data_IF_258989961648
#
_entry.id   IF_258989961648
#
_cell.length_a   1.000
_cell.length_b   1.000
_cell.length_c   1.000
_cell.angle_alpha   90.00
_cell.angle_beta   90.00
_cell.angle_gamma   90.00
#
_symmetry.space_group_name_H-M   'P 1'
#
loop_
_entity.id
_entity.type
_entity.pdbx_description
1 polymer ?
#
# COMPACT_ATOMS: atom_id res chain seq x y z
N UNK A 1 5.18 18.43 -13.47
CA UNK A 1 3.78 18.73 -13.03
C UNK A 1 3.99 17.32 -11.72
N UNK A 2 3.39 18.00 -10.72
CA UNK A 2 3.50 16.85 -9.93
C UNK A 2 1.60 16.02 -10.12
N UNK A 3 2.10 14.35 -10.08
CA UNK A 3 1.20 13.91 -10.49
C UNK A 3 0.02 13.75 -9.50
N UNK A 4 0.06 14.51 -8.39
CA UNK A 4 -0.86 14.85 -7.23
C UNK A 4 -1.30 16.13 -7.92
N UNK A 5 -2.47 16.93 -7.63
CA UNK A 5 -3.01 18.18 -7.91
C UNK A 5 -2.27 18.79 -6.37
N UNK A 6 -2.69 19.93 -6.69
CA UNK A 6 -2.83 21.03 -5.36
C UNK A 6 -3.64 21.21 -4.35
N UNK A 7 -4.83 20.62 -4.66
CA UNK A 7 -5.78 20.16 -3.42
C UNK A 7 -5.11 19.09 -2.71
N UNK A 8 -4.85 17.97 -3.30
CA UNK A 8 -4.45 17.01 -2.87
C UNK A 8 -3.55 17.05 -1.46
N UNK A 9 -1.95 17.81 -1.86
CA UNK A 9 -1.36 18.39 -1.11
C UNK A 9 -1.60 19.44 0.02
N UNK A 10 -2.84 19.97 -0.54
CA UNK A 10 -3.35 20.98 1.02
C UNK A 10 -3.98 19.67 1.42
N UNK A 11 -4.98 18.72 1.63
CA UNK A 11 -5.59 17.84 2.18
C UNK A 11 -4.75 17.11 3.07
N UNK A 12 -3.76 16.34 2.46
CA UNK A 12 -2.58 15.94 3.15
C UNK A 12 -2.01 16.26 4.23
N UNK A 13 -1.69 17.66 3.96
CA UNK A 13 -1.06 18.83 5.27
C UNK A 13 -2.19 18.86 6.20
N UNK A 14 -3.52 19.21 5.99
CA UNK A 14 -4.48 19.46 7.18
C UNK A 14 -4.47 17.84 7.97
N UNK A 15 -4.94 16.55 7.30
CA UNK A 15 -4.89 15.37 7.55
C UNK A 15 -3.48 15.42 8.88
N UNK A 16 -2.61 15.77 8.11
CA UNK A 16 -1.25 15.45 8.80
C UNK A 16 -1.26 16.47 10.31
N UNK A 17 -1.98 17.65 10.05
CA UNK A 17 -2.03 18.97 11.07
C UNK A 17 -3.01 17.95 12.39
N UNK A 18 -4.08 17.11 12.01
CA UNK A 18 -4.95 17.13 12.81
C UNK A 18 -4.56 16.14 14.55
N UNK A 19 -4.96 16.03 15.41
CA UNK A 19 -4.63 16.09 16.70
C UNK A 19 -5.34 14.39 16.69
N UNK A 20 -5.39 13.68 15.46
CA UNK A 20 -6.11 12.34 15.78
C UNK A 20 -4.58 11.30 15.88
N UNK A 21 -4.78 9.81 16.55
CA UNK A 21 -4.48 8.83 16.36
C UNK A 21 -3.53 8.55 14.78
N UNK A 22 -2.28 8.04 15.10
CA UNK A 22 -1.38 7.83 13.95
C UNK A 22 -2.15 6.91 12.75
N UNK A 23 -3.02 5.88 13.12
CA UNK A 23 -3.90 4.60 12.35
C UNK A 23 -4.97 5.65 11.72
N UNK A 24 -5.30 6.55 12.46
CA UNK A 24 -6.76 7.13 11.75
C UNK A 24 -5.83 8.36 10.67
N UNK A 25 -5.28 9.32 10.54
CA UNK A 25 -4.09 9.78 10.22
C UNK A 25 -3.67 9.08 8.87
N UNK A 26 -3.45 7.96 9.34
CA UNK A 26 -2.62 6.41 8.17
C UNK A 26 -3.73 6.45 7.23
N UNK A 27 -5.16 6.36 7.51
CA UNK A 27 -6.35 5.69 7.16
C UNK A 27 -7.04 6.94 5.94
N UNK A 28 -7.15 7.67 6.97
CA UNK A 28 -7.64 9.29 6.45
C UNK A 28 -6.58 9.82 4.88
N UNK A 29 -5.15 9.27 4.89
CA UNK A 29 -3.63 9.72 4.01
C UNK A 29 -4.07 8.59 3.16
N UNK A 30 -4.38 7.24 3.14
CA UNK A 30 -4.54 6.27 2.23
C UNK A 30 -6.33 6.74 1.61
N UNK A 31 -6.98 6.98 2.06
CA UNK A 31 -8.18 7.58 1.16
C UNK A 31 -8.28 8.48 -0.01
N UNK A 32 -7.18 9.67 0.64
CA UNK A 32 -6.96 10.59 -0.11
C UNK A 32 -5.77 10.16 -1.51
N UNK A 33 -4.75 9.18 -1.09
CA UNK A 33 -4.01 8.76 -2.02
C UNK A 33 -4.37 7.66 -2.62
N UNK A 34 -5.15 6.69 -2.20
CA UNK A 34 -5.61 5.31 -2.77
C UNK A 34 -6.50 5.86 -4.16
N UNK A 35 -7.08 7.24 -4.01
CA UNK A 35 -8.19 7.31 -5.03
C UNK A 35 -7.51 7.21 -6.26
N UNK A 36 -8.41 7.16 -7.50
CA UNK A 36 -8.41 6.97 -8.76
C UNK A 36 -7.51 8.16 -9.40
N UNK A 37 -8.36 9.48 -9.15
CA UNK A 37 -7.70 10.68 -8.66
C UNK A 37 -7.50 11.51 -7.15
N UNK A 38 -6.37 11.52 -7.08
CA UNK A 38 -5.88 11.79 -5.76
C UNK A 38 -6.55 13.11 -5.46
N UNK A 39 -6.06 14.11 -6.67
CA UNK A 39 -6.63 15.62 -6.32
C UNK A 39 -8.23 15.87 -6.31
N UNK A 40 -8.86 14.93 -6.71
CA UNK A 40 -10.45 14.75 -6.49
C UNK A 40 -10.56 14.63 -5.31
N UNK A 41 -9.75 13.16 -4.64
CA UNK A 41 -10.15 13.25 -3.15
C UNK A 41 -10.01 14.37 -2.35
N UNK A 42 -8.86 14.77 -2.29
CA UNK A 42 -8.45 15.97 -1.97
C UNK A 42 -9.34 17.33 -1.45
N UNK A 43 -10.15 17.35 -3.09
CA UNK A 43 -10.65 18.24 -2.85
C UNK A 43 -12.29 18.20 -2.18
N UNK A 44 -12.46 16.85 -2.26
CA UNK A 44 -13.80 16.88 -1.80
C UNK A 44 -13.32 17.03 -0.10
N UNK A 45 -12.30 16.10 0.62
CA UNK A 45 -11.77 16.44 1.89
C UNK A 45 -11.74 18.18 2.07
N UNK A 46 -11.14 18.75 1.51
CA UNK A 46 -11.21 19.95 1.76
C UNK A 46 -12.75 21.12 1.65
N UNK A 47 -13.70 20.46 0.68
CA UNK A 47 -15.15 20.96 0.41
C UNK A 47 -15.93 20.76 2.14
N UNK A 48 -15.92 19.33 2.28
CA UNK A 48 -16.27 18.60 3.51
C UNK A 48 -15.87 19.55 5.04
N UNK A 49 -14.88 20.31 5.36
CA UNK A 49 -14.26 21.39 5.80
C UNK A 49 -14.58 22.24 5.68
N UNK A 50 -14.81 22.88 4.98
CA UNK A 50 -15.31 23.75 4.59
C UNK A 50 -16.75 24.45 5.12
N UNK A 51 -18.25 23.19 4.52
CA UNK A 51 -18.99 23.31 4.31
C UNK A 51 -19.82 23.03 5.95
N UNK A 52 -18.69 22.99 6.67
CA UNK A 52 -19.03 22.60 8.57
C UNK A 52 -18.27 23.37 9.00
N UNK A 53 -18.32 24.57 9.18
CA UNK A 53 -17.66 25.20 10.12
C UNK A 53 -17.34 25.47 11.63
N UNK A 54 -18.85 24.59 12.15
CA UNK A 54 -19.20 24.35 13.50
C UNK A 54 -18.43 23.29 13.66
N UNK A 55 -17.79 21.95 12.80
CA UNK A 55 -16.78 21.11 13.12
C UNK A 55 -15.66 21.40 13.42
N UNK A 56 -15.07 20.88 14.35
CA UNK A 56 -13.37 20.92 14.32
C UNK A 56 -13.05 19.94 12.91
N UNK A 57 -11.25 20.25 12.38
CA UNK A 57 -10.86 19.36 12.08
C UNK A 57 -11.10 17.88 11.99
N UNK A 58 -10.76 17.60 13.67
CA UNK A 58 -11.11 15.87 13.84
C UNK A 58 -12.49 15.45 13.76
N UNK A 59 -13.09 16.56 13.86
CA UNK A 59 -14.97 15.67 14.22
C UNK A 59 -15.34 15.56 12.60
N UNK A 60 -14.64 16.72 11.47
CA UNK A 60 -14.57 16.46 10.21
C UNK A 60 -14.32 15.29 9.38
N UNK A 61 -13.00 15.36 10.04
CA UNK A 61 -12.10 13.69 9.64
C UNK A 61 -12.72 12.63 9.90
N UNK A 62 -13.61 12.42 11.16
CA UNK A 62 -13.97 11.12 11.40
C UNK A 62 -15.40 11.25 10.93
N UNK A 63 -15.91 12.38 10.21
CA UNK A 63 -17.12 11.69 9.43
C UNK A 63 -16.99 11.52 8.35
N UNK A 64 -15.95 11.74 7.54
CA UNK A 64 -15.37 11.21 6.25
C UNK A 64 -14.91 9.98 6.55
N UNK A 65 -14.34 9.35 7.69
CA UNK A 65 -13.85 8.01 7.74
C UNK A 65 -15.12 7.12 8.04
N UNK A 66 -15.90 7.72 8.83
CA UNK A 66 -16.81 7.10 9.18
C UNK A 66 -17.59 6.54 7.99
N UNK A 67 -18.13 7.91 6.80
CA UNK A 67 -18.98 7.72 5.91
C UNK A 67 -18.14 6.60 5.23
N UNK A 68 -17.03 6.48 4.97
CA UNK A 68 -16.35 5.44 4.21
C UNK A 68 -16.30 4.21 4.32
N UNK A 69 -16.11 3.91 5.60
CA UNK A 69 -16.69 2.50 6.54
C UNK A 69 -18.00 2.04 6.00
N UNK A 70 -18.92 2.98 6.07
CA UNK A 70 -20.21 2.76 5.96
C UNK A 70 -20.39 2.50 4.39
N UNK A 71 -19.58 2.91 3.59
CA UNK A 71 -19.54 2.29 2.27
C UNK A 71 -19.17 1.36 1.88
N UNK A 72 -17.73 0.80 2.33
CA UNK A 72 -17.26 -0.29 2.49
C UNK A 72 -18.29 -1.27 3.24
N UNK A 73 -18.48 -1.48 3.98
CA UNK A 73 -19.62 -2.23 5.05
C UNK A 73 -21.19 -2.06 3.98
N UNK A 74 -21.30 -1.32 2.96
CA UNK A 74 -23.00 -1.64 2.17
C UNK A 74 -22.71 -2.97 1.61
N UNK A 75 -23.52 -3.92 2.08
CA UNK A 75 -23.57 -4.99 1.01
C UNK A 75 -23.85 -4.66 -0.62
N UNK A 76 -24.57 -4.16 -1.20
CA UNK A 76 -24.83 -3.77 -2.34
C UNK A 76 -23.53 -3.34 -3.01
N UNK A 77 -22.30 -3.18 -2.31
CA UNK A 77 -20.93 -2.71 -3.37
C UNK A 77 -20.15 -4.26 -2.64
N UNK A 78 -20.05 -3.98 -1.37
CA UNK A 78 -19.37 -5.72 -1.40
C UNK A 78 -19.77 -6.60 -0.43
N UNK A 79 -19.48 -7.55 -0.95
CA UNK A 79 -20.75 -9.26 -0.37
C UNK A 79 -19.80 -9.24 1.11
N UNK A 80 -20.40 -9.30 1.90
CA UNK A 80 -20.04 -9.04 3.46
C UNK A 80 -21.03 -10.68 3.83
N UNK A 81 -20.22 -11.66 4.06
CA UNK A 81 -20.93 -13.02 3.76
C UNK A 81 -22.00 -13.47 5.17
N UNK A 82 -23.35 -13.49 4.62
CA UNK A 82 -24.39 -13.49 5.62
C UNK A 82 -25.62 -14.14 4.75
N UNK A 83 -25.44 -14.92 3.25
CA UNK A 83 -26.55 -15.08 2.26
C UNK A 83 -26.49 -13.83 1.15
N UNK A 84 -25.89 -13.92 -0.18
CA UNK A 84 -25.22 -13.37 -0.75
C UNK A 84 -27.41 -13.49 -1.67
N UNK A 85 -28.21 -12.06 -1.84
CA UNK A 85 -29.16 -12.31 -2.40
C UNK A 85 -28.55 -12.28 -4.77
N UNK A 86 -27.47 -12.40 -4.62
CA UNK A 86 -26.79 -12.37 -6.16
C UNK A 86 -26.52 -13.90 -5.80
N UNK A 87 -27.31 -14.68 -5.88
CA UNK A 87 -26.75 -16.41 -6.42
C UNK A 87 -26.43 -16.06 -8.01
N UNK A 88 -25.06 -16.81 -8.31
CA UNK A 88 -24.63 -17.02 -9.71
C UNK A 88 -25.44 -18.44 -9.84
N UNK A 89 -25.89 -18.22 -11.36
CA UNK A 89 -26.63 -19.27 -12.36
C UNK A 89 -25.72 -20.07 -12.58
N UNK A 90 -26.09 -21.30 -12.69
CA UNK A 90 -25.79 -22.29 -13.10
C UNK A 90 -24.81 -22.90 -14.17
N UNK A 91 -25.22 -21.55 -14.88
CA UNK A 91 -24.10 -21.75 -16.62
C UNK A 91 -23.33 -20.85 -16.34
N UNK A 92 -23.72 -19.52 -15.47
CA UNK A 92 -22.28 -19.15 -15.38
C UNK A 92 -21.19 -19.43 -14.54
N UNK A 93 -21.67 -20.12 -13.14
CA UNK A 93 -20.77 -20.64 -12.64
C UNK A 93 -20.01 -21.49 -13.50
N UNK A 94 -20.64 -23.00 -13.89
CA UNK A 94 -20.00 -23.89 -15.09
C UNK A 94 -19.04 -23.07 -16.01
N UNK A 95 -18.71 -21.53 -16.75
CA UNK A 95 -18.43 -21.26 -17.48
C UNK A 95 -17.21 -20.32 -16.60
N UNK A 96 -17.60 -19.75 -15.60
CA UNK A 96 -16.46 -19.69 -14.32
C UNK A 96 -15.38 -20.52 -14.01
N UNK A 97 -15.93 -21.93 -13.69
CA UNK A 97 -15.06 -22.90 -13.51
C UNK A 97 -14.03 -23.56 -14.51
N UNK A 98 -14.39 -23.65 -15.64
CA UNK A 98 -14.08 -23.51 -16.80
C UNK A 98 -12.83 -22.92 -17.26
N UNK A 99 -13.58 -20.93 -16.77
CA UNK A 99 -12.44 -20.11 -17.49
C UNK A 99 -11.20 -20.50 -16.21
N UNK A 100 -11.71 -20.75 -14.90
CA UNK A 100 -10.47 -20.67 -13.86
C UNK A 100 -9.46 -22.20 -13.79
N UNK A 101 -10.33 -23.40 -14.20
CA UNK A 101 -9.54 -24.30 -14.24
C UNK A 101 -10.28 -25.32 -12.74
N UNK A 102 -11.56 -25.18 -12.11
CA UNK A 102 -11.71 -25.12 -11.32
C UNK A 102 -11.01 -24.94 -9.80
N UNK A 103 -10.12 -23.94 -9.98
CA UNK A 103 -8.80 -23.51 -9.00
C UNK A 103 -8.76 -22.11 -8.66
N UNK A 104 -8.28 -21.88 -7.19
CA UNK A 104 -8.33 -20.52 -6.87
C UNK A 104 -7.14 -20.19 -8.05
N UNK A 105 -7.13 -18.78 -8.56
CA UNK A 105 -5.81 -18.42 -9.27
C UNK A 105 -4.77 -18.01 -8.71
N UNK A 106 -5.14 -17.47 -7.14
CA UNK A 106 -4.36 -16.67 -6.17
C UNK A 106 -3.03 -17.37 -6.49
N UNK A 107 -3.86 -19.22 -5.13
CA UNK A 107 -2.99 -19.97 -4.40
C UNK A 107 -2.94 -21.24 -5.23
N UNK A 108 -3.67 -21.33 -6.30
CA UNK A 108 -3.92 -23.16 -7.30
C UNK A 108 -4.67 -23.90 -6.02
N UNK A 109 -5.14 -23.64 -5.28
CA UNK A 109 -6.19 -24.38 -3.95
C UNK A 109 -7.21 -24.78 -4.91
N UNK A 110 -7.97 -26.12 -4.50
CA UNK A 110 -9.14 -26.36 -5.34
C UNK A 110 -9.92 -26.89 -4.29
N UNK A 111 -9.45 -26.29 -3.00
CA UNK A 111 -10.14 -26.84 -1.58
C UNK A 111 -11.62 -25.34 -1.19
N UNK A 112 -12.82 -25.46 -1.25
CA UNK A 112 -13.73 -24.42 -0.91
C UNK A 112 -13.36 -23.57 -1.60
N UNK A 113 -13.45 -23.75 -3.15
CA UNK A 113 -13.60 -22.60 -4.38
C UNK A 113 -14.89 -22.29 -4.13
N UNK A 114 -14.93 -20.90 -4.82
CA UNK A 114 -16.46 -20.42 -4.83
C UNK A 114 -16.13 -19.45 -5.34
N UNK A 115 -17.14 -19.50 -6.40
CA UNK A 115 -17.63 -18.18 -7.39
C UNK A 115 -17.79 -16.68 -6.35
N UNK A 116 -16.56 -15.65 -6.76
CA UNK A 116 -16.87 -14.73 -5.84
C UNK A 116 -17.25 -13.30 -6.47
N UNK A 117 -18.26 -12.66 -6.57
CA UNK A 117 -18.10 -11.38 -6.88
C UNK A 117 -17.11 -10.45 -6.54
N UNK A 118 -16.45 -9.27 -7.29
CA UNK A 118 -15.36 -8.07 -7.14
C UNK A 118 -16.48 -6.90 -6.77
N UNK A 119 -17.83 -6.97 -7.44
CA UNK A 119 -18.73 -5.65 -6.60
C UNK A 119 -20.38 -6.73 -6.79
N UNK A 120 -20.76 -6.36 -5.20
CA UNK A 120 -22.13 -7.02 -5.82
C UNK A 120 -22.63 -6.20 -6.91
N UNK A 121 -23.98 -7.17 -7.57
CA UNK A 121 -24.44 -6.57 -8.55
C UNK A 121 -25.77 -5.97 -8.01
N UNK A 122 -26.24 -6.05 -7.10
CA UNK A 122 -27.17 -5.38 -6.10
C UNK A 122 -26.76 -3.67 -6.17
N UNK A 123 -25.83 -3.54 -6.37
CA UNK A 123 -24.92 -2.10 -5.98
C UNK A 123 -26.09 -0.56 -7.16
N UNK A 124 -26.33 -1.47 -8.18
CA UNK A 124 -27.06 -0.85 -9.28
C UNK A 124 -28.40 0.01 -8.68
N UNK A 125 -28.96 -1.04 -7.66
CA UNK A 125 -30.21 -0.75 -6.79
C UNK A 125 -30.28 0.01 -5.95
N UNK A 126 -28.98 0.92 -5.31
CA UNK A 126 -28.30 0.83 -3.49
C UNK A 126 -29.06 2.99 -4.06
N UNK A 127 -30.03 2.98 -2.94
CA UNK A 127 -30.60 4.81 -3.12
C UNK A 127 -29.40 5.20 -2.91
N UNK A 128 -28.41 5.16 -1.92
CA UNK A 128 -27.35 5.91 -1.41
C UNK A 128 -25.91 6.37 -2.49
N UNK A 129 -25.65 5.15 -3.44
CA UNK A 129 -24.62 5.21 -4.64
C UNK A 129 -24.93 5.44 -5.83
N UNK A 130 -26.55 5.61 -6.12
CA UNK A 130 -27.05 6.70 -6.93
C UNK A 130 -26.63 7.87 -6.93
N UNK A 131 -26.83 8.34 -8.42
CA UNK A 131 -26.78 9.73 -8.37
C UNK A 131 -27.72 10.58 -7.57
N UNK A 132 -27.59 11.58 -7.13
CA UNK A 132 -27.80 12.76 -5.45
C UNK A 132 -28.60 11.37 -4.44
N UNK A 133 -27.55 10.41 -4.17
CA UNK A 133 -27.40 9.62 -2.76
C UNK A 133 -26.83 10.55 -1.86
N UNK A 134 -26.38 10.11 -0.74
CA UNK A 134 -25.89 10.49 0.13
C UNK A 134 -24.28 10.06 0.13
N UNK A 135 -24.07 8.64 -0.27
CA UNK A 135 -22.42 8.14 -0.50
C UNK A 135 -22.33 8.46 -1.46
N UNK A 136 -22.94 9.11 -2.72
CA UNK A 136 -22.33 8.73 -4.27
C UNK A 136 -21.31 10.19 -4.32
N UNK A 137 -21.21 11.62 -3.39
CA UNK A 137 -19.84 12.23 -3.46
C UNK A 137 -18.63 11.49 -3.07
N UNK A 138 -19.09 10.44 -2.13
CA UNK A 138 -17.71 10.56 -1.38
C UNK A 138 -17.02 9.16 -2.11
N UNK A 139 -17.64 8.08 -3.00
CA UNK A 139 -17.73 7.50 -3.86
C UNK A 139 -16.96 8.04 -5.27
N UNK A 140 -17.42 8.81 -5.71
CA UNK A 140 -17.61 9.50 -6.69
C UNK A 140 -15.81 10.44 -6.73
N UNK A 141 -15.25 11.21 -5.35
CA UNK A 141 -13.96 11.62 -4.98
C UNK A 141 -13.04 10.43 -5.03
N UNK A 142 -13.54 8.63 -4.65
CA UNK A 142 -12.73 8.03 -4.25
C UNK A 142 -11.88 7.08 -5.93
N UNK A 143 -13.27 7.28 -6.59
CA UNK A 143 -13.04 6.60 -8.40
C UNK A 143 -13.52 6.83 -9.40
N UNK A 144 -13.88 8.25 -9.01
CA UNK A 144 -14.18 9.01 -10.66
C UNK A 144 -15.49 8.76 -11.25
N UNK A 145 -16.07 9.73 -11.18
CA UNK A 145 -17.84 9.72 -12.02
C UNK A 145 -18.13 9.02 -12.91
N UNK A 146 -16.60 8.92 -13.64
CA UNK A 146 -16.54 7.87 -14.81
C UNK A 146 -16.72 6.90 -14.49
N UNK A 147 -15.85 6.47 -13.86
CA UNK A 147 -15.42 4.65 -13.50
C UNK A 147 -16.95 4.18 -12.61
N UNK A 148 -17.33 5.25 -11.54
CA UNK A 148 -18.87 4.88 -11.41
C UNK A 148 -19.71 4.42 -11.58
N UNK A 149 -19.91 5.13 -12.87
CA UNK A 149 -21.03 5.25 -14.30
C UNK A 149 -20.93 3.82 -15.43
N UNK A 150 -19.17 3.73 -15.64
CA UNK A 150 -18.83 2.64 -16.24
C UNK A 150 -19.14 1.08 -15.37
N UNK A 151 -18.80 0.93 -14.17
CA UNK A 151 -19.51 -0.17 -13.28
C UNK A 151 -20.98 0.26 -13.10
N UNK A 152 -21.62 0.70 -13.19
CA UNK A 152 -23.22 0.84 -12.83
C UNK A 152 -23.86 -0.01 -14.41
N UNK A 153 -23.19 1.18 -14.87
CA UNK A 153 -23.56 0.55 -16.87
C UNK A 153 -23.74 -0.74 -16.90
N UNK A 154 -21.83 -1.57 -16.24
CA UNK A 154 -21.76 -2.56 -16.54
C UNK A 154 -22.86 -3.90 -15.95
N UNK A 155 -23.54 -3.40 -14.63
CA UNK A 155 -23.65 -4.63 -13.59
C UNK A 155 -25.33 -4.27 -14.03
N UNK A 156 -25.99 -3.39 -15.31
CA UNK A 156 -27.10 -2.78 -15.09
C UNK A 156 -27.89 -4.44 -15.95
N UNK A 157 -27.14 -4.94 -17.09
CA UNK A 157 -27.55 -6.28 -17.49
C UNK A 157 -26.91 -7.82 -17.08
N UNK A 158 -27.61 -8.65 -16.49
CA UNK A 158 -27.35 -9.64 -15.88
C UNK A 158 -26.99 -10.35 -16.85
N UNK A 159 -26.10 -10.82 -17.78
CA UNK A 159 -25.46 -11.84 -18.56
C UNK A 159 -24.39 -12.16 -18.94
N UNK A 160 -24.20 -13.08 -19.61
CA UNK A 160 -22.52 -13.89 -19.20
C UNK A 160 -21.73 -13.16 -19.43
N UNK A 161 -21.53 -12.64 -20.22
CA UNK A 161 -20.55 -11.36 -20.24
C UNK A 161 -20.35 -10.52 -19.53
N UNK A 162 -21.26 -9.88 -18.38
CA UNK A 162 -20.95 -9.06 -17.85
C UNK A 162 -21.20 -9.46 -16.49
N UNK A 163 -21.33 -10.77 -16.06
CA UNK A 163 -21.04 -12.06 -14.89
C UNK A 163 -19.83 -12.32 -14.69
N UNK A 164 -19.21 -12.73 -16.05
CA UNK A 164 -17.78 -13.73 -15.72
C UNK A 164 -16.54 -12.18 -15.69
N UNK A 165 -16.83 -11.31 -16.10
CA UNK A 165 -16.21 -9.71 -16.03
C UNK A 165 -16.14 -9.48 -14.34
N UNK A 166 -17.14 -9.59 -13.71
CA UNK A 166 -17.63 -9.78 -12.08
C UNK A 166 -17.07 -10.34 -11.47
N UNK A 167 -16.90 -11.93 -11.70
CA UNK A 167 -16.74 -12.92 -11.00
C UNK A 167 -15.26 -13.65 -11.02
N UNK A 168 -14.71 -13.95 -9.87
CA UNK A 168 -13.90 -14.60 -9.76
C UNK A 168 -13.55 -15.96 -9.17
N UNK A 169 -13.40 -17.34 -9.50
CA UNK A 169 -13.16 -18.38 -8.52
C UNK A 169 -12.24 -17.83 -7.33
N UNK A 170 -12.43 -18.26 -6.07
CA UNK A 170 -11.60 -17.98 -4.99
C UNK A 170 -11.63 -18.94 -3.60
N UNK A 171 -10.91 -19.19 -3.22
CA UNK A 171 -10.71 -20.22 -1.94
C UNK A 171 -10.93 -19.65 -0.87
N UNK A 172 -11.65 -20.04 0.09
CA UNK A 172 -12.10 -19.20 1.31
C UNK A 172 -11.02 -18.22 1.91
N UNK A 173 -9.99 -18.45 2.34
CA UNK A 173 -8.96 -17.61 3.13
C UNK A 173 -8.51 -16.47 1.59
N UNK A 174 -8.51 -16.28 0.63
CA UNK A 174 -8.09 -15.50 -0.01
C UNK A 174 -9.61 -14.66 -0.51
N UNK A 175 -10.70 -15.07 -0.55
CA UNK A 175 -12.03 -14.77 -1.06
C UNK A 175 -12.06 -13.55 0.67
N UNK A 176 -11.66 -14.23 2.08
CA UNK A 176 -12.09 -13.30 2.93
C UNK A 176 -10.41 -11.95 3.11
N UNK A 177 -9.53 -12.23 2.60
CA UNK A 177 -8.45 -11.52 2.34
C UNK A 177 -8.74 -10.52 1.12
N UNK A 178 -9.35 -10.81 0.12
CA UNK A 178 -9.69 -9.94 -0.81
C UNK A 178 -10.99 -8.84 -0.39
N UNK A 179 -11.93 -10.00 0.08
CA UNK A 179 -13.24 -8.97 0.77
C UNK A 179 -12.55 -7.35 1.99
N UNK A 180 -11.74 -8.15 2.37
CA UNK A 180 -11.56 -7.25 4.11
C UNK A 180 -10.24 -6.49 3.26
N UNK A 181 -9.69 -6.25 1.83
CA UNK A 181 -8.73 -5.34 1.63
C UNK A 181 -7.24 -5.30 2.26
N UNK A 182 -7.00 -6.85 2.17
CA UNK A 182 -5.80 -7.09 2.50
C UNK A 182 -4.82 -7.65 1.55
N UNK A 183 -5.47 -7.54 0.62
CA UNK A 183 -4.49 -7.26 -0.68
C UNK A 183 -5.47 -6.52 -2.12
N UNK A 184 -4.95 -6.36 -3.18
CA UNK A 184 -5.40 -5.86 -4.40
C UNK A 184 -4.99 -6.54 -5.39
N UNK A 185 -6.16 -6.78 -6.49
CA UNK A 185 -5.73 -7.19 -7.46
C UNK A 185 -5.30 -6.16 -8.56
N UNK A 186 -4.05 -5.99 -9.50
CA UNK A 186 -3.73 -4.87 -10.40
C UNK A 186 -4.15 -5.09 -11.69
N UNK A 187 -4.80 -5.05 -12.43
CA UNK A 187 -5.04 -5.56 -13.73
C UNK A 187 -4.79 -4.12 -14.99
N UNK A 188 -3.22 -4.15 -15.46
CA UNK A 188 -2.73 -3.34 -16.24
C UNK A 188 -3.92 -3.05 -17.23
N UNK A 189 -4.34 -1.47 -17.88
CA UNK A 189 -4.96 -0.89 -18.90
C UNK A 189 -4.81 -1.61 -20.37
N UNK A 190 -3.82 -2.15 -20.67
CA UNK A 190 -3.36 -2.96 -21.67
C UNK A 190 -4.23 -4.10 -21.84
N UNK A 191 -4.36 -5.12 -20.53
CA UNK A 191 -4.96 -6.13 -20.79
C UNK A 191 -6.64 -6.40 -20.53
N UNK A 192 -6.89 -5.08 -21.08
CA UNK A 192 -8.81 -4.94 -21.67
C UNK A 192 -8.47 -5.52 -23.02
N UNK A 193 -7.42 -5.63 -23.90
CA UNK A 193 -7.74 -5.70 -25.24
C UNK A 193 -7.20 -7.21 -25.47
N UNK A 194 -7.59 -7.76 -25.95
CA UNK A 194 -7.54 -9.19 -25.75
C UNK A 194 -5.77 -9.95 -26.65
N UNK A 195 -5.50 -8.77 -27.58
CA UNK A 195 -4.29 -8.74 -28.09
C UNK A 195 -3.11 -8.02 -27.42
N UNK A 196 -3.22 -7.60 -26.56
CA UNK A 196 -2.07 -6.80 -25.71
C UNK A 196 -0.93 -7.83 -24.94
N UNK A 197 -0.61 -8.87 -25.28
CA UNK A 197 0.18 -9.84 -24.73
C UNK A 197 1.77 -8.72 -24.93
N UNK A 198 2.43 -8.28 -23.87
CA UNK A 198 3.71 -7.51 -24.13
C UNK A 198 5.04 -8.37 -23.81
N UNK A 199 5.17 -9.38 -24.77
CA UNK A 199 6.29 -10.24 -24.38
C UNK A 199 7.54 -9.97 -23.18
N UNK A 200 7.88 -10.50 -22.25
CA UNK A 200 8.74 -10.09 -21.28
C UNK A 200 8.18 -9.10 -19.90
N UNK A 201 7.05 -9.46 -19.21
CA UNK A 201 6.22 -9.07 -18.37
C UNK A 201 6.21 -10.14 -17.51
N UNK A 202 6.71 -10.02 -16.08
CA UNK A 202 6.54 -11.02 -14.92
C UNK A 202 5.12 -11.58 -14.90
N UNK A 203 4.32 -12.35 -15.25
CA UNK A 203 2.96 -12.34 -14.81
C UNK A 203 1.98 -11.83 -15.78
N UNK A 204 2.69 -11.56 -17.11
CA UNK A 204 1.79 -10.55 -17.95
C UNK A 204 1.15 -9.24 -17.60
N UNK A 205 2.08 -8.87 -16.77
CA UNK A 205 1.28 -7.45 -16.05
C UNK A 205 0.28 -7.72 -14.61
N UNK A 206 -0.66 -9.05 -14.47
CA UNK A 206 -1.09 -9.03 -13.65
C UNK A 206 -0.38 -8.65 -12.04
N UNK A 207 -0.93 -8.39 -11.00
CA UNK A 207 -0.31 -7.87 -10.16
C UNK A 207 -1.21 -8.68 -8.69
N UNK A 208 -0.68 -8.84 -7.55
CA UNK A 208 -0.68 -8.99 -6.51
C UNK A 208 -0.27 -7.86 -5.45
N UNK A 209 -0.80 -6.94 -5.23
CA UNK A 209 -0.63 -5.69 -4.33
C UNK A 209 -1.23 -5.81 -2.97
N UNK A 210 0.04 -5.49 -1.64
CA UNK A 210 -0.34 -5.48 -0.23
C UNK A 210 -1.06 -3.94 -0.12
N UNK A 211 -1.69 -3.95 0.69
CA UNK A 211 -2.66 -2.96 1.04
C UNK A 211 -1.41 -2.26 2.10
N UNK A 212 -1.52 -1.14 1.85
CA UNK A 212 -0.41 -0.36 3.62
C UNK A 212 -1.75 -0.36 4.54
N UNK A 213 -1.49 0.00 5.56
CA UNK A 213 -0.13 0.22 6.17
C UNK A 213 0.99 -0.76 6.24
N UNK A 214 0.45 -2.38 6.33
CA UNK A 214 1.11 -3.73 6.59
C UNK A 214 2.34 -3.65 5.39
N UNK A 215 1.79 -3.52 4.15
CA UNK A 215 3.37 -3.26 3.20
C UNK A 215 3.36 -4.95 2.83
N UNK A 216 2.69 -6.19 3.67
CA UNK A 216 3.09 -7.45 3.10
C UNK A 216 2.13 -8.24 2.77
N UNK A 217 1.51 -8.82 2.21
CA UNK A 217 0.64 -9.69 1.60
C UNK A 217 0.12 -11.03 2.71
N UNK A 218 -0.73 -11.01 2.84
CA UNK A 218 -1.39 -11.87 4.39
C UNK A 218 -1.15 -13.08 4.55
N UNK A 219 -0.58 -13.83 5.07
CA UNK A 219 -0.13 -15.61 5.21
C UNK A 219 -1.14 -16.15 4.52
N UNK A 220 -2.48 -15.99 4.71
CA UNK A 220 -3.52 -16.53 4.08
C UNK A 220 -3.27 -16.66 2.17
N UNK A 221 -2.34 -15.90 1.98
CA UNK A 221 -2.15 -16.62 0.30
C UNK A 221 -0.56 -17.36 0.09
N UNK A 222 -0.14 -18.12 1.47
CA UNK A 222 0.64 -19.44 1.46
C UNK A 222 1.80 -18.77 1.07
N UNK A 223 2.35 -17.85 1.03
CA UNK A 223 3.77 -17.21 0.50
C UNK A 223 3.66 -16.92 -1.02
N UNK A 224 2.30 -16.92 -1.45
CA UNK A 224 2.05 -16.23 -2.96
C UNK A 224 2.33 -14.75 -3.36
N UNK A 225 3.24 -14.27 -3.39
CA UNK A 225 3.47 -13.00 -3.69
C UNK A 225 3.07 -12.51 -5.40
N UNK A 226 2.66 -13.19 -5.65
CA UNK A 226 2.26 -13.72 -7.09
C UNK A 226 0.69 -14.68 -7.47
N UNK A 227 0.20 -14.54 -8.43
CA UNK A 227 -0.76 -15.67 -8.84
C UNK A 227 -0.34 -17.01 -9.30
N UNK A 228 -0.74 -18.08 -8.60
CA UNK A 228 -0.40 -19.20 -8.85
C UNK A 228 -0.48 -19.52 -10.36
N UNK A 229 -1.26 -19.17 -11.23
CA UNK A 229 -0.87 -19.34 -12.60
C UNK A 229 -1.70 -17.37 -13.18
N UNK A 230 -0.68 -17.21 -13.92
CA UNK A 230 -1.56 -15.67 -14.84
C UNK A 230 -2.67 -15.89 -14.78
N UNK A 231 -3.65 -15.19 -14.42
CA UNK A 231 -5.12 -15.08 -15.29
C UNK A 231 -5.22 -15.06 -17.35
N UNK A 232 -5.96 -16.09 -17.43
CA UNK A 232 -5.60 -16.49 -18.72
C UNK A 232 -7.62 -16.95 -18.95
N UNK A 233 -7.57 -17.06 -20.40
CA UNK A 233 -8.93 -17.57 -20.80
C UNK A 233 -9.11 -18.22 -22.03
N UNK A 234 -9.84 -19.66 -21.92
CA UNK A 234 -9.73 -20.43 -23.18
C UNK A 234 -10.18 -19.67 -24.15
N UNK A 235 -11.12 -18.82 -24.46
CA UNK A 235 -12.11 -18.09 -25.08
C UNK A 235 -11.86 -16.78 -24.69
N UNK A 236 -11.83 -15.66 -25.00
CA UNK A 236 -12.15 -14.15 -24.98
C UNK A 236 -13.22 -13.74 -25.01
N UNK A 237 -14.32 -14.50 -25.87
CA UNK A 237 -15.39 -13.71 -26.41
C UNK A 237 -16.38 -14.63 -24.90
N UNK A 238 -16.29 -15.52 -24.82
CA UNK A 238 -17.09 -16.28 -23.90
C UNK A 238 -16.81 -17.09 -22.23
N UNK A 239 -15.66 -16.51 -21.81
CA UNK A 239 -14.94 -16.91 -20.89
C UNK A 239 -14.16 -15.50 -20.83
N UNK A 240 -14.31 -14.28 -20.44
CA UNK A 240 -14.24 -13.23 -20.47
C UNK A 240 -13.28 -13.11 -18.78
N UNK A 241 -12.34 -12.39 -19.01
CA UNK A 241 -11.51 -12.34 -17.77
C UNK A 241 -12.48 -11.25 -16.32
N UNK A 242 -11.78 -10.75 -15.34
CA UNK A 242 -12.70 -9.61 -14.68
C UNK A 242 -12.07 -8.27 -15.24
N UNK A 243 -12.98 -7.58 -15.35
CA UNK A 243 -12.96 -6.30 -15.84
C UNK A 243 -11.99 -5.52 -14.70
N UNK A 244 -11.35 -4.61 -15.27
CA UNK A 244 -9.96 -3.66 -14.48
C UNK A 244 -10.46 -2.75 -13.78
N UNK A 245 -11.52 -1.90 -14.18
CA UNK A 245 -12.91 -0.69 -13.54
C UNK A 245 -13.54 -1.08 -12.05
N UNK A 246 -13.62 -2.71 -11.98
CA UNK A 246 -14.15 -3.47 -10.55
C UNK A 246 -13.31 -4.06 -9.92
N UNK A 247 -11.97 -4.41 -10.47
CA UNK A 247 -10.92 -4.49 -9.64
C UNK A 247 -10.67 -3.43 -9.13
N UNK A 248 -10.27 -2.41 -9.66
CA UNK A 248 -9.93 -1.43 -8.68
C UNK A 248 -10.95 -0.61 -7.57
N UNK A 249 -11.91 -0.80 -7.85
CA UNK A 249 -13.13 -0.05 -7.37
C UNK A 249 -13.03 -0.97 -6.03
N UNK A 250 -13.16 -2.45 -6.14
CA UNK A 250 -13.05 -3.54 -4.90
C UNK A 250 -11.56 -2.80 -4.45
N UNK A 251 -10.56 -3.07 -4.70
CA UNK A 251 -9.42 -2.59 -4.22
C UNK A 251 -9.26 -1.20 -3.35
N UNK A 252 -10.35 -0.10 -3.68
CA UNK A 252 -10.14 0.96 -3.40
C UNK A 252 -11.04 1.10 -1.86
N UNK A 253 -12.03 0.65 -2.66
CA UNK A 253 -13.40 0.98 -1.58
C UNK A 253 -13.69 -0.31 -0.19
N UNK A 254 -12.65 -1.38 -0.08
CA UNK A 254 -12.40 -2.40 0.70
C UNK A 254 -11.15 -1.85 1.64
N UNK A 255 -9.98 -0.76 1.62
CA UNK A 255 -9.49 0.23 1.90
C UNK A 255 -9.50 0.35 3.99
N UNK A 256 -11.04 0.87 3.82
CA UNK A 256 -10.99 1.23 5.34
C UNK A 256 -11.41 -0.20 5.95
N UNK A 257 -11.84 -1.54 5.38
CA UNK A 257 -12.16 -2.88 6.06
C UNK A 257 -10.87 -3.16 6.48
N UNK A 258 -9.37 -2.84 5.99
CA UNK A 258 -8.21 -3.00 6.14
C UNK A 258 -7.43 -2.78 7.34
N UNK A 259 -8.06 -1.30 7.22
CA UNK A 259 -7.73 -0.36 8.86
C UNK A 259 -8.21 -1.32 9.72
N UNK A 260 -9.84 -1.36 9.86
CA UNK A 260 -10.53 -1.45 10.90
C UNK A 260 -10.00 -2.83 11.74
N UNK A 261 -9.63 -4.04 10.63
CA UNK A 261 -9.03 -5.23 11.25
C UNK A 261 -7.65 -4.71 11.84
N UNK A 262 -7.10 -4.04 10.80
CA UNK A 262 -5.75 -3.43 12.00
C UNK A 262 -5.94 -3.16 13.48
N UNK A 263 -6.83 -2.38 13.66
CA UNK A 263 -7.47 -1.06 14.73
C UNK A 263 -7.88 -2.43 15.46
N UNK A 264 -8.50 -3.60 15.37
CA UNK A 264 -8.83 -4.56 15.93
C UNK A 264 -7.86 -5.21 16.70
N UNK A 265 -6.75 -5.69 16.22
CA UNK A 265 -5.00 -5.81 16.37
C UNK A 265 -4.64 -5.24 16.92
N UNK A 266 -4.77 -3.79 17.11
CA UNK A 266 -4.02 -2.69 17.89
C UNK A 266 -5.01 -2.73 19.38
N UNK A 267 -6.15 -3.45 19.19
CA UNK A 267 -7.12 -3.36 20.67
C UNK A 267 -6.82 -4.45 21.20
N UNK A 268 -6.76 -5.81 20.53
CA UNK A 268 -6.60 -6.88 20.83
C UNK A 268 -5.13 -7.07 21.61
N UNK A 269 -4.06 -6.26 21.37
CA UNK A 269 -2.69 -6.25 21.61
C UNK A 269 -2.10 -7.04 20.49
N UNK A 270 -1.16 -6.63 20.17
CA UNK A 270 0.14 -7.03 19.50
C UNK A 270 0.43 -8.13 19.93
N UNK A 271 0.60 -9.28 19.39
CA UNK A 271 1.35 -10.62 19.65
C UNK A 271 3.46 -9.86 19.90
N UNK A 272 4.04 -10.39 20.80
CA UNK A 272 5.44 -9.94 20.86
C UNK A 272 5.65 -9.83 19.83
N UNK A 273 6.61 -9.41 19.08
CA UNK A 273 7.25 -9.01 17.90
C UNK A 273 8.49 -9.88 18.07
N UNK A 274 8.46 -11.26 17.30
CA UNK A 274 9.62 -11.97 18.18
C UNK A 274 10.50 -11.67 17.24
N UNK A 275 10.79 -11.19 16.11
CA UNK A 275 11.50 -10.74 15.17
C UNK A 275 11.73 -9.18 14.82
N UNK A 276 12.90 -8.59 15.24
CA UNK A 276 12.67 -6.95 14.56
C UNK A 276 14.06 -6.81 13.06
N UNK A 277 14.50 -5.87 13.19
CA UNK A 277 15.29 -5.53 12.10
C UNK A 277 16.86 -6.11 12.78
N UNK A 278 17.86 -6.92 12.04
CA UNK A 278 19.21 -7.07 12.71
C UNK A 278 19.78 -6.26 12.95
N UNK A 279 20.74 -6.00 13.46
CA UNK A 279 21.81 -4.77 14.02
C UNK A 279 21.28 -3.60 14.38
N UNK A 280 19.90 -3.83 15.26
CA UNK A 280 19.44 -2.50 15.31
C UNK A 280 20.53 -2.08 16.78
N UNK A 281 21.30 -2.80 17.50
CA UNK A 281 21.99 -1.94 18.39
C UNK A 281 23.27 -1.26 17.62
N UNK A 282 23.77 -1.31 16.49
CA UNK A 282 24.67 -1.01 16.14
C UNK A 282 24.28 -0.03 15.48
N UNK A 283 23.24 0.63 14.36
CA UNK A 283 22.52 1.30 14.02
C UNK A 283 21.72 2.33 15.28
N UNK A 284 21.33 1.89 16.68
CA UNK A 284 20.93 2.96 17.37
C UNK A 284 22.44 3.60 17.56
N UNK A 285 23.56 3.01 17.93
CA UNK A 285 24.71 3.62 18.64
C UNK A 285 25.12 4.28 17.49
N UNK A 286 25.06 3.81 16.66
CA UNK A 286 25.62 4.88 15.23
C UNK A 286 25.24 6.34 14.96
N UNK A 287 23.38 6.15 15.34
CA UNK A 287 23.20 7.75 15.43
C UNK A 287 23.15 8.21 16.48
N UNK A 288 23.81 7.83 17.65
CA UNK A 288 24.23 8.41 18.72
C UNK A 288 25.21 9.60 18.45
N UNK A 289 26.18 8.58 17.86
CA UNK A 289 27.22 9.14 17.52
C UNK A 289 27.54 9.98 16.23
N UNK A 290 26.24 10.24 15.30
CA UNK A 290 26.31 10.90 14.41
C UNK A 290 25.42 12.26 14.60
N UNK A 291 24.87 12.26 15.59
CA UNK A 291 23.95 13.28 16.50
C UNK A 291 25.21 14.22 17.25
N UNK A 292 26.55 12.90 17.97
CA UNK A 292 26.87 13.79 18.80
C UNK A 292 28.61 14.56 18.02
N UNK A 293 28.49 13.81 17.05
CA UNK A 293 30.26 14.18 16.11
C UNK A 293 29.87 15.33 14.99
N UNK A 294 29.01 14.93 14.60
CA UNK A 294 28.04 15.81 12.83
C UNK A 294 27.54 16.49 12.92
N UNK A 295 27.36 17.60 12.28
CA UNK A 295 26.37 18.63 11.74
C UNK A 295 24.85 18.18 10.71
N UNK A 296 25.34 16.92 10.69
CA UNK A 296 24.77 16.11 9.73
C UNK A 296 22.94 15.66 10.42
N UNK A 297 22.28 16.42 8.66
CA UNK A 297 20.64 16.19 9.37
C UNK A 297 20.31 14.91 9.48
N UNK A 298 20.32 13.78 10.39
CA UNK A 298 20.08 12.49 10.29
C UNK A 298 18.84 12.72 11.43
N UNK A 299 18.24 11.29 10.93
CA UNK A 299 17.30 10.94 12.21
C UNK A 299 18.17 11.07 13.69
N UNK A 300 17.16 11.11 14.99
CA UNK A 300 17.84 11.32 16.28
C UNK A 300 17.01 10.25 16.98
N UNK A 301 17.79 9.40 17.43
CA UNK A 301 17.51 8.64 18.52
C UNK A 301 16.24 8.60 19.22
N UNK A 302 15.38 8.03 19.41
CA UNK A 302 14.32 8.57 20.50
C UNK A 302 14.55 7.36 21.60
N UNK A 303 14.63 6.26 21.25
CA UNK A 303 14.91 5.15 21.95
C UNK A 303 14.69 3.29 21.09
N UNK A 304 15.38 2.24 21.46
CA UNK A 304 15.99 1.19 21.14
C UNK A 304 15.83 -0.03 21.39
N UNK A 305 14.74 -0.93 21.09
CA UNK A 305 13.89 -2.23 22.43
C UNK A 305 15.13 -3.51 21.15
N UNK A 306 16.01 -4.03 21.83
CA UNK A 306 16.22 -5.64 21.61
C UNK A 306 14.90 -6.64 21.70
N UNK A 307 14.80 -7.05 20.44
CA UNK A 307 13.94 -8.55 20.78
C UNK A 307 14.26 -9.98 20.79
N UNK A 308 16.05 -9.98 20.34
CA UNK A 308 16.88 -10.62 20.78
C UNK A 308 18.28 -10.33 20.54
N UNK A 309 18.94 -11.41 20.99
CA UNK A 309 20.55 -10.81 20.67
C UNK A 309 21.04 -10.21 19.40
N UNK A 310 20.30 -10.51 18.09
CA UNK A 310 20.59 -10.38 16.85
C UNK A 310 19.45 -9.13 16.00
N UNK A 311 18.52 -9.10 16.79
CA UNK A 311 17.49 -8.19 15.97
C UNK A 311 16.48 -7.52 16.80
N UNK A 312 16.15 -6.01 16.71
CA UNK A 312 15.00 -5.58 17.73
C UNK A 312 14.97 -3.84 16.80
N UNK A 313 13.92 -3.42 17.15
CA UNK A 313 13.39 -2.07 16.85
C UNK A 313 14.34 -0.77 17.23
N UNK A 314 14.10 0.16 16.49
CA UNK A 314 14.41 1.58 16.45
C UNK A 314 13.66 2.44 16.70
N UNK A 315 13.44 3.30 17.45
CA UNK A 315 12.27 4.71 17.13
C UNK A 315 13.28 5.89 17.67
N UNK A 316 13.07 7.06 16.02
CA UNK A 316 13.76 7.76 15.80
C UNK A 316 13.09 8.87 15.36
N UNK A 317 13.31 10.00 15.61
CA UNK A 317 12.88 11.14 14.24
C UNK A 317 13.03 10.91 12.96
N UNK A 318 11.04 11.40 12.60
CA UNK A 318 11.50 11.53 10.64
C UNK A 318 11.88 13.06 10.63
N UNK A 319 12.93 12.74 9.07
CA UNK A 319 13.63 13.81 8.26
C UNK A 319 12.82 14.27 6.81
N UNK A 320 12.65 15.45 7.50
CA UNK A 320 11.59 15.76 5.68
C UNK A 320 11.84 16.03 4.88
N UNK A 321 11.61 15.33 3.99
CA UNK A 321 11.96 16.06 2.74
C UNK A 321 11.94 14.81 1.47
N UNK A 322 12.42 15.38 0.07
CA UNK A 322 12.11 13.94 -1.07
C UNK A 322 13.64 13.13 -1.18
N UNK A 323 13.07 11.91 -1.08
CA UNK A 323 14.59 11.03 -1.62
C UNK A 323 15.28 11.52 -2.65
N UNK A 324 16.32 12.11 -3.10
CA UNK A 324 17.11 12.44 -3.80
C UNK A 324 17.06 11.69 -5.25
N UNK A 325 17.05 10.57 -5.12
CA UNK A 325 16.82 9.85 -6.42
C UNK A 325 15.51 10.31 -7.06
N UNK A 326 14.49 10.37 -6.36
CA UNK A 326 13.22 10.80 -7.04
C UNK A 326 13.21 12.32 -7.34
N UNK A 327 14.27 12.96 -7.23
CA UNK A 327 14.37 14.48 -8.07
C UNK A 327 15.17 14.80 -8.49
N UNK A 328 16.41 13.61 -8.61
CA UNK A 328 17.69 13.99 -9.68
C UNK A 328 17.24 14.68 -10.79
N UNK A 329 16.56 14.41 -11.43
CA UNK A 329 16.59 14.20 -12.93
C UNK A 329 15.85 15.79 -13.07
N UNK A 330 14.98 16.43 -11.93
CA UNK A 330 14.93 17.94 -12.20
C UNK A 330 15.80 18.48 -11.61
N UNK A 331 17.02 18.41 -10.84
CA UNK A 331 18.04 19.06 -10.30
C UNK A 331 19.24 19.67 -11.69
N UNK A 332 18.99 21.09 -11.62
CA UNK A 332 20.18 21.70 -12.15
C UNK A 332 21.43 21.06 -12.40
N UNK A 333 22.09 21.73 -12.85
CA UNK A 333 23.69 21.46 -13.05
C UNK A 333 24.52 22.01 -11.85
N UNK A 334 24.35 23.47 -11.19
CA UNK A 334 24.47 23.78 -10.20
C UNK A 334 24.51 23.47 -8.82
N UNK A 335 22.98 23.22 -8.72
CA UNK A 335 22.14 21.94 -7.67
C UNK A 335 22.58 20.53 -7.92
N UNK A 336 23.26 19.78 -8.46
CA UNK A 336 23.96 18.95 -8.47
C UNK A 336 25.49 19.08 -8.03
N UNK A 337 26.16 20.12 -8.53
CA UNK A 337 26.94 20.62 -7.63
C UNK A 337 27.37 20.65 -6.94
N UNK A 338 26.36 21.55 -5.91
CA UNK A 338 26.33 21.46 -4.52
C UNK A 338 25.82 20.56 -3.89
N UNK A 339 25.03 19.54 -4.35
CA UNK A 339 24.80 17.96 -3.84
C UNK A 339 26.37 17.06 -3.48
N UNK A 340 26.98 17.52 -4.54
CA UNK A 340 28.58 16.93 -4.28
C UNK A 340 29.14 17.43 -3.44
N UNK A 341 29.14 18.70 -3.10
CA UNK A 341 29.96 19.28 -2.24
C UNK A 341 29.46 18.98 -0.94
N UNK A 342 27.94 18.90 -0.73
CA UNK A 342 27.12 18.32 0.71
C UNK A 342 27.58 16.96 1.00
N UNK A 343 27.65 16.11 0.05
CA UNK A 343 28.09 15.04 0.51
C UNK A 343 29.41 14.91 0.51
N UNK A 344 30.39 15.40 -0.04
CA UNK A 344 31.31 15.28 0.25
C UNK A 344 31.62 15.54 1.86
N UNK A 345 31.81 16.78 2.10
CA UNK A 345 31.33 17.75 3.41
C UNK A 345 31.01 16.39 4.40
N UNK A 346 29.43 15.89 4.46
CA UNK A 346 28.96 14.73 5.12
C UNK A 346 29.93 14.04 5.47
N UNK A 347 30.54 13.31 4.55
CA UNK A 347 31.56 11.97 4.20
C UNK A 347 32.73 12.75 4.83
N UNK A 348 33.50 14.05 5.18
CA UNK A 348 34.19 14.12 5.81
C UNK A 348 33.87 14.42 7.67
N UNK A 349 32.98 14.63 7.33
CA UNK A 349 32.38 14.67 8.79
C UNK A 349 32.87 13.38 9.76
N UNK A 350 31.95 12.51 9.02
CA UNK A 350 31.53 11.37 9.37
C UNK A 350 33.07 10.56 9.60
N UNK A 351 33.80 10.74 8.80
CA UNK A 351 35.77 10.43 8.77
C UNK A 351 35.90 10.65 9.70
N UNK A 352 35.85 11.63 10.57
CA UNK A 352 36.01 12.57 11.88
C UNK A 352 35.44 12.03 13.15
N UNK A 353 34.74 11.34 12.85
CA UNK A 353 33.86 10.34 14.19
C UNK A 353 35.07 9.72 15.07
N UNK A 354 35.69 9.66 15.92
CA UNK A 354 36.84 9.19 16.79
C UNK A 354 36.32 7.46 17.03
N UNK A 355 37.60 6.53 16.48
CA UNK A 355 37.13 5.21 16.89
C UNK A 355 37.64 4.69 17.97
N UNK A 356 36.50 4.52 18.81
CA UNK A 356 37.26 4.14 20.33
C UNK A 356 37.46 2.76 20.76
N UNK A 357 37.33 1.91 19.35
CA UNK A 357 37.40 0.39 19.70
C UNK A 357 38.94 0.09 19.39
N UNK A 358 39.59 -1.35 19.56
CA UNK A 358 40.87 -1.59 19.50
C UNK A 358 40.76 -2.08 18.25
N UNK A 359 40.14 -2.16 17.28
CA UNK A 359 40.38 -2.59 15.50
C UNK A 359 40.47 -1.49 14.98
N UNK A 360 41.76 -1.63 13.78
CA UNK A 360 41.50 -0.57 12.82
C UNK A 360 40.17 -0.25 12.18
N UNK A 361 39.35 -1.46 11.85
CA UNK A 361 38.11 -0.88 11.53
C UNK A 361 36.94 -2.04 11.68
N UNK A 362 36.05 -1.30 12.69
CA UNK A 362 34.70 -2.15 13.19
C UNK A 362 33.67 -0.91 13.09
N UNK A 363 32.66 -2.02 13.05
CA UNK A 363 31.42 -1.51 13.17
C UNK A 363 31.26 -0.18 14.25
N UNK A 364 30.57 0.59 15.36
CA UNK A 364 30.08 1.55 16.02
C UNK A 364 30.15 1.12 17.15
N UNK A 365 29.94 -0.59 17.38
CA UNK A 365 30.09 -0.84 18.50
C UNK A 365 31.73 -1.52 18.89
N UNK A 366 32.44 -1.99 17.87
CA UNK A 366 33.54 -2.69 18.08
C UNK A 366 33.49 -4.15 17.34
N UNK A 367 32.48 -4.18 16.87
CA UNK A 367 32.03 -5.55 16.17
C UNK A 367 32.45 -5.40 14.63
N UNK A 368 31.89 -7.11 13.56
CA UNK A 368 32.39 -7.17 12.41
C UNK A 368 31.70 -5.36 11.78
N UNK A 369 31.78 -5.41 10.58
CA UNK A 369 31.30 -4.28 9.97
C UNK A 369 30.26 -5.24 9.11
N UNK A 370 28.55 -4.73 9.24
CA UNK A 370 27.55 -5.77 8.44
C UNK A 370 27.97 -4.87 6.96
N UNK A 371 27.82 -5.46 5.94
CA UNK A 371 27.24 -5.12 4.35
C UNK A 371 26.18 -5.61 3.88
N UNK A 372 25.34 -4.60 3.85
CA UNK A 372 23.74 -5.40 4.07
C UNK A 372 23.63 -5.08 2.42
N UNK A 373 24.45 -5.07 1.62
CA UNK A 373 24.63 -4.67 0.18
C UNK A 373 25.07 -6.34 -0.67
N UNK A 374 25.45 -7.14 0.35
CA UNK A 374 26.26 -8.35 0.24
C UNK A 374 25.45 -9.88 1.00
N UNK A 375 23.90 -9.46 1.27
CA UNK A 375 23.24 -10.67 1.99
C UNK A 375 21.83 -10.26 1.03
N UNK A 376 21.30 -11.35 0.68
CA UNK A 376 20.08 -11.83 0.21
C UNK A 376 19.30 -10.90 -1.22
N UNK A 377 19.40 -11.29 -2.31
CA UNK A 377 18.81 -11.53 -3.53
C UNK A 377 17.71 -10.42 -4.02
N UNK A 378 17.72 -9.83 -3.06
CA UNK A 378 16.26 -8.59 -3.25
C UNK A 378 17.11 -6.86 -4.37
N UNK A 379 16.80 -6.56 -5.34
CA UNK A 379 17.34 -5.60 -6.15
C UNK A 379 16.71 -4.63 -5.32
N UNK A 380 17.29 -3.50 -4.33
CA UNK A 380 17.68 -2.26 -4.65
C UNK A 380 16.21 -1.54 -4.07
N UNK A 381 15.77 -2.44 -2.61
CA UNK A 381 14.64 -1.53 -1.92
C UNK A 381 15.19 -0.30 -1.31
N UNK A 382 14.38 0.63 -1.63
CA UNK A 382 13.76 2.01 -1.19
C UNK A 382 15.15 2.93 -0.07
N UNK A 383 15.30 3.95 -0.59
CA UNK A 383 16.10 4.90 -0.19
C UNK A 383 16.95 5.50 1.34
N UNK A 384 15.57 4.99 2.30
CA UNK A 384 16.10 5.37 3.30
C UNK A 384 17.22 4.25 3.73
N UNK A 385 17.62 3.60 3.23
CA UNK A 385 18.74 2.29 3.13
C UNK A 385 19.90 3.18 2.58
N UNK A 386 20.26 4.27 2.04
CA UNK A 386 21.04 5.06 1.37
C UNK A 386 21.81 5.90 2.67
N UNK A 387 21.07 6.17 3.17
CA UNK A 387 21.32 7.26 4.16
C UNK A 387 22.39 5.98 5.59
N UNK A 388 20.87 5.17 5.84
CA UNK A 388 21.67 4.18 6.55
C UNK A 388 22.24 3.30 5.85
N UNK A 389 22.51 2.60 4.73
CA UNK A 389 23.92 1.87 4.70
C UNK A 389 25.23 2.70 4.87
N UNK A 390 24.84 4.62 4.60
CA UNK A 390 26.05 4.90 5.28
C UNK A 390 26.58 4.96 6.24
N UNK A 391 25.51 4.71 7.27
CA UNK A 391 25.47 4.57 8.30
C UNK A 391 25.89 3.63 8.71
N UNK A 392 25.26 2.16 8.42
CA UNK A 392 25.84 1.01 8.70
C UNK A 392 26.93 0.63 8.21
N UNK A 393 27.60 1.60 6.93
CA UNK A 393 28.78 0.73 6.04
C UNK A 393 29.91 1.66 7.17
N UNK A 394 29.46 2.60 7.74
CA UNK A 394 30.44 3.40 8.94
C UNK A 394 31.65 2.43 9.49
N UNK A 395 32.60 2.85 8.13
CA UNK A 395 34.30 2.34 8.44
C UNK A 395 34.82 3.35 9.84
N UNK A 396 34.98 3.40 10.90
CA UNK A 396 35.72 3.83 11.71
C UNK A 396 36.85 3.38 11.41
N UNK A 397 37.86 4.47 10.95
CA UNK A 397 39.16 4.44 10.25
C UNK A 397 40.13 4.82 11.80
N UNK A 398 41.19 4.34 12.65
CA UNK A 398 42.23 4.55 13.44
C UNK A 398 43.14 5.09 12.70
N UNK A 399 43.15 6.56 13.28
CA UNK A 399 44.13 7.28 12.10
C UNK A 399 45.79 7.00 11.94
N UNK A 400 46.68 6.05 11.28
CA UNK A 400 47.79 5.79 11.14
C UNK A 400 48.53 7.32 10.96
N UNK A 401 49.24 7.37 12.55
CA UNK A 401 50.52 8.41 12.61
C UNK A 401 51.10 8.12 11.83
#
# INVERSE_FOLDING_TARGET
>A
MSIFGEQYHTAVQKIQSAQLPAIEISALFSFVHSAVVPNDAGRYVLQQLSENPRRTLEETLRSIREDWMTLALKRSILTVELVSPDEVPCEIKAALNERDGHRCRVTGSDTDVKPTYIVAPSVVHDADLRSGGYLRPLLDALVSSKQVEEMLEMLKERNQRNELRNLWLMAQPVRTAFRYGSFKIHKPPYLETPSARIPNVKNDGWQIQAVPPTGRLPFTLDGHGSFYTVPSTPNPDTHLLPARVLLNIQGIISIPLHFSVIEQQIRDGWPPITQGREHTANEANALLLVERYTSINAPRLIDSVMSDNKSGFILMTTITGNPLNLVFYRTTYEEREQIGKDLAEWIQQLRRIPNQTNYLIANTLGGPISDHRYGQGEAWGHTIQFQISLIDSFKMFKGAK
#
